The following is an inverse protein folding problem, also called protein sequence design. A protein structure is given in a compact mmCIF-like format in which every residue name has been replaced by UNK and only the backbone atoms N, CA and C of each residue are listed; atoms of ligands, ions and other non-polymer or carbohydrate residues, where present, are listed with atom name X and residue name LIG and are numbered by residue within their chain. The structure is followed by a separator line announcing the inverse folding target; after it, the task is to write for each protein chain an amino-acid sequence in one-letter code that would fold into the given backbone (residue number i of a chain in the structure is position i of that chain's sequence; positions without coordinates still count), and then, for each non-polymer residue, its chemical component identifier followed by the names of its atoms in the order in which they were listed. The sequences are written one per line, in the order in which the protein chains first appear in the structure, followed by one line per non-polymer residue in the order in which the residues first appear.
data_IF_201410126893
#
_entry.id   IF_201410126893
#
_cell.length_a   1.000
_cell.length_b   1.000
_cell.length_c   1.000
_cell.angle_alpha   90.00
_cell.angle_beta   90.00
_cell.angle_gamma   90.00
#
_symmetry.space_group_name_H-M   'P 1'
#
loop_
_entity.id
_entity.type
_entity.pdbx_description
1 polymer ?
#
# COMPACT_ATOMS: atom_id res chain seq x y z
N UNK A 1 10.65 -2.07 -5.13
CA UNK A 1 10.04 -2.67 -4.08
C UNK A 1 8.79 -2.69 -4.55
N UNK A 2 8.07 -1.91 -4.62
CA UNK A 2 6.58 -2.02 -5.24
C UNK A 2 6.39 -2.50 -6.54
N UNK A 3 7.20 -2.10 -7.46
CA UNK A 3 6.85 -2.41 -8.58
C UNK A 3 6.78 -4.39 -9.01
N UNK A 4 7.95 -4.57 -7.85
CA UNK A 4 8.33 -5.84 -8.09
C UNK A 4 6.67 -7.06 -7.13
N UNK A 5 6.70 -6.25 -5.98
CA UNK A 5 5.71 -7.17 -5.55
C UNK A 5 3.94 -6.79 -6.54
N UNK A 6 3.97 -6.03 -7.29
CA UNK A 6 3.05 -6.04 -8.23
C UNK A 6 3.35 -6.81 -9.18
N UNK A 7 4.33 -7.28 -9.80
CA UNK A 7 4.67 -7.80 -10.90
C UNK A 7 4.78 -9.24 -10.29
N UNK A 8 5.02 -9.95 -8.89
CA UNK A 8 4.35 -11.33 -8.23
C UNK A 8 3.19 -11.41 -8.27
N UNK A 9 2.15 -10.58 -7.89
CA UNK A 9 1.04 -10.58 -8.19
C UNK A 9 0.34 -11.08 -9.11
N UNK A 10 0.53 -10.19 -10.25
CA UNK A 10 0.22 -10.23 -11.78
C UNK A 10 0.53 -11.49 -12.12
N UNK A 11 2.17 -12.13 -12.13
CA UNK A 11 2.46 -13.47 -12.31
C UNK A 11 1.82 -14.82 -11.50
N UNK A 12 1.24 -14.54 -10.41
CA UNK A 12 0.57 -15.39 -9.72
C UNK A 12 -0.79 -15.76 -10.32
N UNK A 13 -1.82 -14.30 -10.60
CA UNK A 13 -2.99 -14.47 -10.80
C UNK A 13 -3.00 -15.42 -12.36
N UNK A 14 -1.80 -15.02 -13.19
CA UNK A 14 -1.86 -15.80 -14.29
C UNK A 14 -1.43 -17.37 -13.95
N UNK A 15 -0.65 -17.38 -13.53
CA UNK A 15 -0.50 -18.94 -13.14
C UNK A 15 -1.66 -19.40 -12.64
N UNK A 16 -2.29 -19.08 -11.56
CA UNK A 16 -3.66 -19.51 -11.12
C UNK A 16 -4.69 -19.23 -12.17
N UNK A 17 -5.06 -18.54 -13.43
CA UNK A 17 -6.01 -18.05 -14.55
C UNK A 17 -7.18 -17.56 -14.28
N UNK A 18 -6.69 -16.71 -12.94
CA UNK A 18 -7.71 -15.43 -12.29
C UNK A 18 -7.24 -13.83 -12.89
N UNK A 19 -8.73 -13.59 -13.23
CA UNK A 19 -8.56 -12.18 -13.78
C UNK A 19 -9.19 -11.80 -12.47
N UNK A 20 -7.98 -10.67 -11.95
CA UNK A 20 -7.79 -9.41 -11.14
C UNK A 20 -8.95 -8.45 -11.63
N UNK A 21 -10.44 -7.82 -10.71
CA UNK A 21 -11.41 -7.38 -10.77
C UNK A 21 -11.21 -6.51 -9.41
N UNK A 22 -11.36 -5.03 -9.61
CA UNK A 22 -11.71 -4.38 -8.72
C UNK A 22 -12.49 -4.54 -7.71
N UNK A 23 -12.72 -4.50 -6.61
CA UNK A 23 -13.36 -4.58 -5.27
C UNK A 23 -15.15 -3.65 -5.59
N UNK A 24 -15.71 -4.38 -5.29
CA UNK A 24 -17.30 -3.78 -5.02
C UNK A 24 -16.98 -2.14 -4.51
N UNK A 25 -17.58 -0.98 -4.88
CA UNK A 25 -17.75 0.25 -4.83
C UNK A 25 -16.28 0.62 -4.66
N UNK A 26 -15.15 0.50 -5.64
CA UNK A 26 -13.88 0.82 -5.49
C UNK A 26 -13.72 2.37 -5.72
N UNK A 27 -13.51 3.00 -4.76
CA UNK A 27 -12.79 4.66 -4.94
C UNK A 27 -11.28 4.77 -4.67
N UNK A 28 -10.73 3.46 -4.71
CA UNK A 28 -9.27 3.69 -4.75
C UNK A 28 -8.61 4.75 -5.83
N UNK A 29 -8.86 4.41 -6.80
CA UNK A 29 -8.36 4.88 -8.10
C UNK A 29 -8.76 6.81 -7.87
N UNK A 30 -9.88 6.88 -7.56
CA UNK A 30 -10.07 8.47 -7.33
C UNK A 30 -9.49 9.49 -6.23
N UNK A 31 -9.86 8.35 -4.93
CA UNK A 31 -8.64 8.53 -3.83
C UNK A 31 -6.74 8.79 -4.07
N UNK A 32 -6.60 7.82 -5.00
CA UNK A 32 -5.12 7.87 -5.47
C UNK A 32 -5.26 9.37 -6.49
N UNK A 33 -6.07 9.54 -7.44
CA UNK A 33 -5.76 11.16 -8.11
C UNK A 33 -5.77 11.65 -6.98
N UNK A 34 -6.66 12.15 -6.13
CA UNK A 34 -6.74 13.28 -5.82
C UNK A 34 -5.59 13.33 -4.18
N UNK A 35 -4.88 12.34 -4.27
CA UNK A 35 -3.54 12.74 -3.47
C UNK A 35 -2.65 13.31 -4.70
N UNK A 36 -2.29 12.30 -5.76
CA UNK A 36 -1.43 13.09 -6.60
C UNK A 36 -1.40 14.12 -7.15
N UNK A 37 -2.80 14.86 -6.91
CA UNK A 37 -3.24 16.37 -7.65
C UNK A 37 -3.11 17.30 -6.34
N UNK A 38 -3.28 16.77 -4.77
CA UNK A 38 -2.58 17.59 -3.81
C UNK A 38 -1.27 17.82 -3.72
N UNK A 39 -0.23 16.47 -4.17
CA UNK A 39 0.84 16.57 -3.74
C UNK A 39 1.74 17.36 -5.03
N UNK A 40 1.27 17.42 -6.26
CA UNK A 40 1.29 18.44 -7.47
C UNK A 40 1.39 19.63 -6.98
N UNK A 41 0.47 20.29 -6.02
CA UNK A 41 0.06 21.62 -5.63
C UNK A 41 1.03 22.01 -4.16
N UNK A 42 1.93 21.44 -3.85
CA UNK A 42 2.52 21.63 -2.99
C UNK A 42 4.31 21.33 -3.06
N UNK A 43 4.70 22.35 -2.49
CA UNK A 43 5.84 21.99 -2.84
C UNK A 43 7.10 21.75 -1.12
N UNK A 44 8.65 21.92 -0.97
CA UNK A 44 9.10 21.67 0.11
C UNK A 44 8.56 20.95 1.24
N UNK A 45 8.68 21.86 2.02
CA UNK A 45 8.40 21.16 3.60
C UNK A 45 6.63 20.66 3.84
N UNK A 46 5.66 21.54 2.59
CA UNK A 46 4.48 21.27 2.71
C UNK A 46 4.47 19.65 1.79
N UNK A 47 5.30 20.12 0.78
CA UNK A 47 5.22 18.39 -0.09
C UNK A 47 5.39 17.35 0.96
N UNK A 48 6.61 17.49 1.73
CA UNK A 48 7.30 16.37 2.60
C UNK A 48 5.83 15.93 3.58
N UNK A 49 5.37 16.96 3.99
CA UNK A 49 4.38 16.53 5.40
C UNK A 49 3.11 15.76 4.42
N UNK A 50 2.39 16.19 3.49
CA UNK A 50 1.84 15.72 2.36
C UNK A 50 2.05 14.59 2.26
N UNK A 51 3.19 14.13 1.42
CA UNK A 51 3.74 12.70 0.78
C UNK A 51 3.84 11.87 2.41
N UNK A 52 4.19 11.79 3.55
CA UNK A 52 4.39 11.62 4.33
C UNK A 52 3.03 10.99 5.31
N UNK A 53 2.23 11.96 5.41
CA UNK A 53 0.64 11.63 5.58
C UNK A 53 0.01 10.87 4.87
N UNK A 54 0.08 11.01 3.51
CA UNK A 54 -0.47 9.97 2.25
C UNK A 54 0.31 8.53 2.98
N UNK A 55 1.49 8.47 2.58
CA UNK A 55 2.25 7.41 2.94
C UNK A 55 1.94 6.84 3.91
N UNK A 56 1.53 7.31 5.13
CA UNK A 56 1.75 7.13 6.34
C UNK A 56 0.01 5.74 6.31
N UNK A 57 -0.76 6.76 5.85
CA UNK A 57 -2.05 6.23 5.74
C UNK A 57 -2.17 4.99 4.63
N UNK A 58 -1.51 5.32 3.53
CA UNK A 58 -1.69 3.97 2.65
C UNK A 58 -1.45 2.91 3.14
N UNK A 59 0.32 2.93 3.77
CA UNK A 59 0.45 1.46 4.25
C UNK A 59 0.06 1.14 5.89
N UNK A 60 -0.81 1.89 6.52
CA UNK A 60 -1.41 1.25 7.52
C UNK A 60 -2.73 0.78 6.81
N UNK A 61 -3.27 0.86 6.14
CA UNK A 61 -4.47 0.71 5.48
C UNK A 61 -4.12 -0.84 5.15
N UNK A 62 -2.65 -0.87 3.98
CA UNK A 62 -2.52 -2.08 3.23
C UNK A 62 -2.12 -2.88 4.32
N UNK A 63 -1.39 -2.80 5.61
CA UNK A 63 -1.20 -3.66 6.74
C UNK A 63 -2.39 -4.03 7.22
N UNK A 64 -3.50 -3.19 7.63
CA UNK A 64 -4.45 -3.67 8.45
C UNK A 64 -5.61 -4.82 7.24
N UNK A 65 -5.76 -4.62 6.14
CA UNK A 65 -6.36 -5.69 5.13
C UNK A 65 -6.00 -6.50 4.84
N UNK A 66 -4.51 -6.76 4.79
CA UNK A 66 -3.42 -8.13 4.89
C UNK A 66 -3.93 -8.94 6.28
N UNK A 67 -3.81 -8.00 7.33
CA UNK A 67 -4.14 -8.76 8.25
C UNK A 67 -5.34 -9.64 9.37
N UNK A 68 -6.24 -8.54 8.96
CA UNK A 68 -7.78 -8.50 9.56
C UNK A 68 -8.55 -8.91 8.11
N UNK A 69 -7.84 -9.67 6.76
CA UNK A 69 -9.28 -9.80 5.85
C UNK A 69 -8.43 -10.59 5.04
N UNK A 70 -6.99 -10.09 4.12
CA UNK A 70 -6.52 -11.39 3.20
C UNK A 70 -5.67 -12.10 3.72
N UNK A 71 -4.94 -12.26 4.49
CA UNK A 71 -4.49 -13.95 5.26
C UNK A 71 -5.52 -14.63 6.01
N UNK A 72 -6.51 -14.07 6.48
CA UNK A 72 -7.44 -15.04 7.15
C UNK A 72 -8.18 -15.57 6.17
N UNK A 73 -9.03 -14.93 5.22
CA UNK A 73 -9.71 -15.40 3.73
C UNK A 73 -8.95 -15.85 2.88
N UNK A 74 -7.89 -15.46 2.70
CA UNK A 74 -6.88 -16.45 1.66
C UNK A 74 -7.42 -18.18 1.97
N UNK A 75 -7.87 -18.40 1.10
CA UNK A 75 -7.77 -20.42 1.27
C UNK A 75 -6.67 -20.61 -0.23
N UNK A 76 -6.10 -19.98 -1.25
CA UNK A 76 -4.86 -20.71 -2.15
C UNK A 76 -3.80 -20.70 -1.40
N UNK A 77 -3.29 -21.36 -1.08
CA UNK A 77 -1.64 -21.01 -0.66
C UNK A 77 -0.50 -20.60 -1.29
N UNK A 78 -0.72 -20.52 -2.30
CA UNK A 78 0.27 -19.72 -3.57
C UNK A 78 0.04 -18.34 -2.99
N UNK A 79 -1.41 -17.40 -2.72
CA UNK A 79 -1.99 -16.61 -2.58
C UNK A 79 -1.51 -16.21 -1.20
N UNK A 80 -1.75 -17.17 0.16
CA UNK A 80 -1.21 -16.98 1.51
C UNK A 80 0.27 -16.48 1.60
N UNK A 81 0.92 -17.69 0.63
CA UNK A 81 2.48 -17.39 0.87
C UNK A 81 2.99 -16.04 0.46
N UNK A 82 2.44 -15.48 -0.96
CA UNK A 82 2.87 -14.56 -1.32
C UNK A 82 2.62 -13.00 -0.17
N UNK A 83 1.29 -13.10 0.14
CA UNK A 83 0.61 -11.75 0.85
C UNK A 83 1.89 -11.94 2.28
N UNK A 84 2.09 -13.41 3.16
CA UNK A 84 3.09 -13.32 3.85
C UNK A 84 4.27 -12.90 3.40
N UNK A 85 4.93 -13.25 2.35
CA UNK A 85 6.01 -13.11 1.62
C UNK A 85 6.59 -11.16 1.94
N UNK A 86 5.24 -10.70 1.48
CA UNK A 86 5.41 -9.16 0.98
C UNK A 86 5.18 -8.15 1.97
N UNK A 87 4.73 -8.72 2.90
CA UNK A 87 3.78 -7.82 4.73
C UNK A 87 5.09 -7.51 5.31
N UNK A 88 6.46 -8.20 5.85
CA UNK A 88 7.18 -7.50 6.46
C UNK A 88 7.71 -6.21 5.14
N UNK A 89 7.73 -6.46 3.95
CA UNK A 89 7.94 -5.08 3.16
C UNK A 89 7.16 -3.76 3.48
N UNK A 90 5.80 -4.05 3.34
CA UNK A 90 5.42 -2.69 3.64
C UNK A 90 5.33 -2.41 4.95
N UNK A 91 5.25 -3.05 6.42
CA UNK A 91 5.74 -2.91 7.65
C UNK A 91 7.14 -2.27 7.84
N UNK A 92 8.37 -2.42 6.73
CA UNK A 92 9.24 -2.07 6.54
C UNK A 92 9.16 -0.28 5.93
N UNK A 93 8.20 -0.09 5.52
CA UNK A 93 7.96 1.30 4.61
C UNK A 93 7.14 2.27 5.39
N UNK A 94 6.20 1.69 6.16
CA UNK A 94 5.51 2.11 6.97
C UNK A 94 6.54 2.82 8.51
N UNK A 95 7.24 1.91 8.97
CA UNK A 95 8.58 2.28 9.94
C UNK A 95 9.13 3.21 9.47
N UNK A 96 10.04 3.16 8.44
CA UNK A 96 10.80 3.96 7.52
C UNK A 96 10.02 5.63 7.78
N UNK A 97 8.92 5.18 7.02
CA UNK A 97 7.85 7.03 6.82
C UNK A 97 7.66 7.59 8.26
N UNK A 98 7.30 6.56 9.21
CA UNK A 98 7.02 7.08 10.55
C UNK A 98 8.33 7.88 10.88
N UNK A 99 9.51 7.24 10.76
CA UNK A 99 10.89 7.58 11.46
C UNK A 99 11.27 8.88 10.46
N UNK A 100 10.58 8.98 9.48
CA UNK A 100 11.14 10.40 8.87
C UNK A 100 10.29 11.23 9.01
N UNK A 101 8.88 11.04 9.11
CA UNK A 101 7.87 11.91 9.46
C UNK A 101 8.35 12.83 11.11
N UNK A 102 8.49 12.16 12.44
CA UNK A 102 9.49 12.05 12.87
C UNK A 102 10.95 13.01 13.41
N UNK A 103 11.22 12.96 12.24
CA UNK A 103 12.47 13.54 11.97
C UNK A 103 12.24 15.07 11.90
N UNK A 104 11.02 15.44 10.50
CA UNK A 104 10.81 16.55 9.59
C UNK A 104 9.80 16.94 10.61
N UNK A 105 9.15 16.52 12.44
CA UNK A 105 8.40 17.16 12.85
C UNK A 105 6.48 16.89 12.12
N UNK A 106 6.55 16.57 11.74
CA UNK A 106 5.29 15.98 10.86
C UNK A 106 4.54 14.75 11.53
N UNK A 107 3.33 15.49 12.27
CA UNK A 107 2.20 14.49 13.38
C UNK A 107 1.59 13.78 11.87
N UNK A 108 1.40 12.53 12.53
CA UNK A 108 0.58 11.01 12.06
C UNK A 108 0.13 10.40 12.99
#
# INVERSE_FOLDING_TARGET
DHEAVQAMGRALAKSLGVMPSPPERDGSAAAHAAAIARLQGVSGAAFDAAYLKHEIAFHRGVIAAIRTRLLPEATDPALKALITEVLPGFEHHLAATEAAARSLGVAF
#
